data_IF_403778918967
#
_entry.id   IF_403778918967
#
_cell.length_a   1.000
_cell.length_b   1.000
_cell.length_c   1.000
_cell.angle_alpha   90.00
_cell.angle_beta   90.00
_cell.angle_gamma   90.00
#
_symmetry.space_group_name_H-M   'P 1'
#
loop_
_entity.id
_entity.type
_entity.pdbx_description
1 polymer ?
#
# COMPACT_ATOMS: atom_id res chain seq x y z
N UNK A 1 45.58 7.97 -40.31
CA UNK A 1 44.21 8.65 -40.26
C UNK A 1 43.64 7.06 -40.66
N UNK A 2 42.58 6.97 -40.43
CA UNK A 2 41.22 7.11 -40.45
C UNK A 2 40.60 7.45 -41.90
N UNK A 3 39.12 6.59 -42.02
CA UNK A 3 37.75 6.58 -41.01
C UNK A 3 37.62 5.08 -40.98
N UNK A 4 36.97 4.34 -39.85
CA UNK A 4 36.22 3.63 -40.29
C UNK A 4 34.44 3.50 -40.59
N UNK A 5 33.32 2.49 -41.05
CA UNK A 5 32.61 2.39 -42.18
C UNK A 5 31.25 2.99 -42.03
N UNK A 6 30.48 2.94 -42.64
CA UNK A 6 29.31 3.17 -42.68
C UNK A 6 28.49 2.29 -41.72
N UNK A 7 27.72 2.24 -40.61
CA UNK A 7 26.88 1.34 -40.27
C UNK A 7 25.57 2.12 -40.22
N UNK A 8 24.94 1.67 -41.16
CA UNK A 8 23.00 1.83 -40.97
C UNK A 8 21.87 1.06 -40.34
N UNK A 9 21.70 2.52 -39.50
CA UNK A 9 20.86 2.00 -38.31
C UNK A 9 19.83 1.66 -38.57
N UNK A 10 19.29 0.76 -38.97
CA UNK A 10 17.79 -0.01 -39.32
C UNK A 10 16.84 1.01 -37.90
N UNK A 11 15.61 1.51 -38.34
CA UNK A 11 14.66 1.92 -37.46
C UNK A 11 13.82 1.51 -37.55
N UNK A 12 13.67 -0.54 -36.24
CA UNK A 12 13.25 -0.88 -35.82
C UNK A 12 12.53 -0.57 -34.55
N UNK A 13 11.35 -0.72 -35.07
CA UNK A 13 10.06 0.21 -33.70
C UNK A 13 9.71 -0.61 -32.39
N UNK A 14 10.21 -0.05 -31.15
CA UNK A 14 10.41 -1.09 -30.17
C UNK A 14 9.05 -2.02 -30.08
N UNK A 15 8.97 -2.94 -29.77
CA UNK A 15 8.35 -3.89 -29.26
C UNK A 15 7.79 -4.10 -27.69
N UNK A 16 6.61 -3.65 -27.48
CA UNK A 16 6.12 -3.68 -26.11
C UNK A 16 5.78 -4.78 -25.66
N UNK A 17 7.02 -5.11 -24.37
CA UNK A 17 6.54 -6.30 -24.28
C UNK A 17 5.02 -5.77 -22.63
N UNK A 18 4.63 -6.80 -22.16
CA UNK A 18 3.81 -6.80 -21.34
C UNK A 18 3.65 -6.19 -20.13
N UNK A 19 4.98 -6.12 -19.34
CA UNK A 19 4.99 -5.04 -18.51
C UNK A 19 5.44 -3.45 -18.44
N UNK A 20 6.00 -3.10 -19.67
CA UNK A 20 6.01 -1.70 -19.94
C UNK A 20 7.27 -0.96 -19.85
N UNK A 21 8.68 -1.82 -19.29
CA UNK A 21 9.61 -1.19 -18.80
C UNK A 21 10.51 -1.35 -20.39
N UNK A 22 10.83 -0.25 -20.74
CA UNK A 22 12.31 -0.10 -21.57
C UNK A 22 13.46 -0.56 -21.30
N UNK A 23 13.95 -1.87 -22.09
CA UNK A 23 15.30 -2.24 -21.98
C UNK A 23 16.35 -1.70 -22.68
N UNK A 24 16.60 -0.90 -22.49
CA UNK A 24 18.28 0.00 -23.21
C UNK A 24 19.43 -0.97 -22.55
N UNK A 25 19.67 -2.22 -23.61
CA UNK A 25 20.91 -2.38 -23.80
C UNK A 25 22.23 -2.21 -24.19
N UNK A 26 23.40 -1.43 -23.69
CA UNK A 26 24.34 -1.68 -23.98
C UNK A 26 25.47 -1.17 -23.01
N UNK A 27 26.44 -2.24 -22.55
CA UNK A 27 27.85 -2.62 -21.63
C UNK A 27 28.93 -1.50 -22.35
N UNK A 28 29.93 -1.19 -21.90
CA UNK A 28 30.55 -2.25 -21.23
C UNK A 28 31.53 -1.40 -20.05
N UNK A 29 31.58 -1.85 -19.08
CA UNK A 29 33.20 -1.77 -18.28
C UNK A 29 33.52 -2.84 -17.24
N UNK A 30 34.57 -3.57 -17.66
CA UNK A 30 35.18 -4.57 -16.68
C UNK A 30 36.20 -4.10 -15.78
N UNK A 31 36.21 -4.74 -14.45
CA UNK A 31 36.99 -4.56 -13.03
C UNK A 31 38.23 -5.80 -13.20
N UNK A 32 39.38 -4.95 -13.55
CA UNK A 32 40.69 -5.69 -13.67
C UNK A 32 41.17 -5.61 -11.64
N UNK A 33 41.63 -6.92 -11.96
CA UNK A 33 41.72 -7.64 -10.21
C UNK A 33 43.38 -6.83 -9.48
N UNK A 34 43.40 -6.82 -8.49
CA UNK A 34 44.17 -6.96 -6.93
C UNK A 34 44.05 -7.06 -5.79
N UNK A 35 44.71 -8.01 -5.43
CA UNK A 35 44.35 -8.68 -4.13
C UNK A 35 44.32 -7.73 -2.85
N UNK A 36 43.50 -8.50 -1.72
CA UNK A 36 43.73 -8.72 -0.23
C UNK A 36 43.00 -10.21 0.77
N UNK A 37 43.63 -10.83 1.19
CA UNK A 37 43.24 -12.26 1.87
C UNK A 37 42.57 -11.93 3.06
N UNK A 38 41.37 -12.25 3.35
CA UNK A 38 40.69 -12.93 4.89
C UNK A 38 39.97 -13.97 4.89
N UNK A 39 39.97 -15.14 4.93
CA UNK A 39 38.51 -16.05 4.89
C UNK A 39 38.23 -16.41 5.86
N UNK A 40 36.60 -16.71 6.03
CA UNK A 40 35.60 -17.59 6.15
C UNK A 40 34.14 -18.22 5.78
N UNK A 41 34.16 -19.70 5.54
CA UNK A 41 32.94 -20.37 5.00
C UNK A 41 32.32 -20.80 6.21
N UNK A 42 30.71 -21.61 6.06
CA UNK A 42 30.24 -21.61 5.09
C UNK A 42 28.73 -20.70 5.57
N UNK A 43 27.73 -20.83 4.71
CA UNK A 43 27.55 -21.38 3.11
C UNK A 43 25.82 -20.63 2.70
N UNK A 44 25.67 -21.48 1.63
CA UNK A 44 24.28 -21.04 0.75
C UNK A 44 22.75 -21.09 1.50
N UNK A 45 22.46 -20.26 0.89
CA UNK A 45 20.73 -20.67 0.13
C UNK A 45 20.48 -19.27 -0.30
N UNK A 46 20.58 -19.44 -1.72
CA UNK A 46 19.85 -18.74 -2.99
C UNK A 46 18.18 -18.90 -3.13
N UNK A 47 17.35 -17.73 -2.49
CA UNK A 47 16.39 -18.13 -2.94
C UNK A 47 15.65 -16.50 -3.45
N UNK A 48 15.80 -16.48 -4.87
CA UNK A 48 14.77 -15.43 -5.45
C UNK A 48 13.68 -15.78 -4.87
N UNK A 49 12.38 -14.65 -4.20
CA UNK A 49 11.65 -14.28 -3.99
C UNK A 49 10.85 -13.04 -5.33
N UNK A 50 10.39 -13.93 -6.20
CA UNK A 50 9.37 -13.24 -7.24
C UNK A 50 7.96 -13.30 -6.79
N UNK A 51 7.56 -12.56 -5.96
CA UNK A 51 5.79 -12.29 -5.41
C UNK A 51 5.50 -11.50 -6.68
N UNK A 52 5.34 -12.09 -7.66
CA UNK A 52 3.80 -12.22 -8.60
C UNK A 52 2.73 -11.43 -7.87
N UNK A 53 2.47 -10.18 -7.58
CA UNK A 53 1.25 -10.21 -7.39
C UNK A 53 0.48 -10.22 -8.35
N UNK A 54 -0.67 -11.56 -8.33
CA UNK A 54 -1.34 -12.10 -9.56
C UNK A 54 -2.66 -11.03 -8.74
N UNK A 55 -3.19 -10.21 -9.60
CA UNK A 55 -4.44 -9.36 -9.72
C UNK A 55 -5.28 -10.32 -10.12
N UNK A 56 -5.70 -10.95 -8.90
CA UNK A 56 -7.32 -11.81 -9.25
C UNK A 56 -8.02 -11.22 -9.31
N UNK A 57 -8.83 -11.24 -10.82
CA UNK A 57 -10.38 -10.68 -11.38
C UNK A 57 -10.82 -12.05 -10.92
N UNK A 58 -11.04 -11.94 -9.36
CA UNK A 58 -12.45 -12.43 -8.96
C UNK A 58 -14.06 -11.77 -9.30
N UNK A 59 -14.36 -12.08 -9.79
CA UNK A 59 -16.14 -11.40 -10.15
C UNK A 59 -16.66 -12.52 -8.87
N UNK A 60 -16.45 -11.81 -7.74
CA UNK A 60 -17.22 -12.60 -6.12
C UNK A 60 -18.32 -10.92 -6.24
N UNK A 61 -19.61 -11.74 -6.25
CA UNK A 61 -20.61 -11.20 -5.68
C UNK A 61 -20.65 -11.04 -4.06
N UNK A 62 -19.61 -10.35 -3.75
CA UNK A 62 -19.46 -10.08 -2.24
C UNK A 62 -20.35 -8.80 -1.87
N UNK A 63 -20.99 -8.90 -1.22
CA UNK A 63 -22.04 -7.52 -1.22
C UNK A 63 -21.12 -6.78 0.07
N UNK A 64 -20.09 -6.42 -0.37
CA UNK A 64 -19.45 -5.39 0.79
C UNK A 64 -18.37 -4.69 0.08
N UNK A 65 -18.89 -3.53 -0.22
CA UNK A 65 -17.77 -2.70 -0.91
C UNK A 65 -16.69 -1.97 -0.31
N UNK A 66 -15.44 -1.63 -0.92
CA UNK A 66 -14.45 -0.77 0.31
C UNK A 66 -14.78 -0.40 1.52
N UNK A 67 -14.25 -0.84 2.67
CA UNK A 67 -14.25 -0.26 3.95
C UNK A 67 -13.89 1.32 3.34
N UNK A 68 -15.69 2.32 4.05
CA UNK A 68 -15.07 3.70 3.87
C UNK A 68 -15.07 4.81 5.18
N UNK A 69 -14.45 5.70 4.99
CA UNK A 69 -14.02 6.20 6.42
C UNK A 69 -15.71 6.62 7.85
N UNK A 70 -16.94 6.92 6.42
CA UNK A 70 -17.87 6.59 7.34
C UNK A 70 -18.34 5.39 7.86
N UNK A 71 -17.75 4.70 7.73
CA UNK A 71 -18.14 3.12 8.14
C UNK A 71 -17.40 2.62 9.18
N UNK A 72 -16.50 3.66 10.11
CA UNK A 72 -15.61 3.12 10.89
C UNK A 72 -16.11 3.66 12.59
N UNK A 73 -16.03 2.48 13.31
CA UNK A 73 -16.05 2.83 15.26
C UNK A 73 -15.02 3.78 15.63
N UNK A 74 -15.16 4.41 15.72
CA UNK A 74 -13.93 5.51 16.31
C UNK A 74 -14.60 6.02 17.58
N UNK A 75 -15.99 6.13 17.86
CA UNK A 75 -15.97 7.24 19.15
C UNK A 75 -15.35 6.25 20.41
N UNK A 76 -14.27 7.82 20.53
CA UNK A 76 -13.47 7.43 21.61
C UNK A 76 -13.83 8.49 22.49
N UNK A 77 -14.54 10.08 22.44
CA UNK A 77 -14.96 10.77 23.41
C UNK A 77 -16.06 10.34 24.80
N UNK A 78 -16.95 9.46 24.34
CA UNK A 78 -17.72 9.23 25.56
C UNK A 78 -16.90 8.36 26.67
N UNK A 79 -15.98 7.58 26.40
CA UNK A 79 -15.07 6.57 27.22
C UNK A 79 -13.89 7.64 27.75
N UNK A 80 -13.80 8.78 27.11
CA UNK A 80 -13.01 9.71 27.74
C UNK A 80 -13.10 10.17 28.71
N UNK A 81 -14.69 10.98 28.53
CA UNK A 81 -15.14 12.32 29.34
C UNK A 81 -15.93 11.00 30.85
N UNK A 82 -15.87 9.42 30.49
CA UNK A 82 -16.36 8.63 31.52
C UNK A 82 -15.23 8.13 32.14
N UNK A 83 -13.94 8.21 32.22
CA UNK A 83 -12.57 8.05 32.53
C UNK A 83 -12.34 9.52 33.08
N UNK A 84 -12.40 11.28 33.08
CA UNK A 84 -12.02 11.99 33.63
C UNK A 84 -13.13 12.30 34.63
N UNK A 85 -14.41 12.11 34.26
CA UNK A 85 -15.59 11.83 35.54
C UNK A 85 -14.91 10.66 36.76
N UNK A 86 -14.48 9.93 36.28
CA UNK A 86 -14.06 8.71 37.83
C UNK A 86 -12.80 8.72 38.25
N UNK A 87 -12.05 9.99 37.71
CA UNK A 87 -11.06 10.16 38.08
C UNK A 87 -11.23 11.54 39.09
N UNK A 88 -11.88 12.32 38.60
CA UNK A 88 -12.31 13.42 39.75
C UNK A 88 -13.64 13.32 40.81
N UNK A 89 -13.94 11.96 40.53
CA UNK A 89 -14.74 11.46 41.81
C UNK A 89 -13.86 11.15 43.16
N UNK A 90 -14.44 12.45 44.07
CA UNK A 90 -13.81 11.74 45.46
C UNK A 90 -14.17 10.72 46.34
N UNK A 91 -13.64 10.23 46.37
CA UNK A 91 -14.53 8.79 46.90
C UNK A 91 -14.36 8.62 48.55
N UNK A 92 -15.96 8.72 49.12
CA UNK A 92 -16.26 9.17 50.28
C UNK A 92 -16.07 7.82 51.32
N UNK A 93 -16.13 6.31 50.78
CA UNK A 93 -15.34 5.40 51.42
C UNK A 93 -14.44 4.53 51.13
N UNK A 94 -13.54 4.04 52.16
CA UNK A 94 -12.58 2.74 51.58
C UNK A 94 -12.97 1.74 50.65
N UNK A 95 -14.54 1.14 50.89
CA UNK A 95 -14.82 0.23 50.21
C UNK A 95 -15.25 0.36 48.88
N UNK A 96 -15.50 1.67 48.92
CA UNK A 96 -15.74 2.67 47.43
C UNK A 96 -14.94 2.71 46.43
N UNK A 97 -13.92 3.21 47.44
CA UNK A 97 -12.44 3.72 46.77
C UNK A 97 -12.07 2.50 45.94
N UNK A 98 -12.42 1.60 46.36
CA UNK A 98 -11.57 0.28 45.69
C UNK A 98 -12.03 -0.22 44.27
N UNK A 99 -13.53 -0.26 44.51
CA UNK A 99 -14.57 -0.46 43.24
C UNK A 99 -14.41 0.78 41.91
N UNK A 100 -14.40 2.08 42.75
CA UNK A 100 -14.39 2.98 41.45
C UNK A 100 -13.26 2.75 41.31
N UNK A 101 -12.02 2.98 41.83
CA UNK A 101 -10.42 2.64 41.10
C UNK A 101 -10.62 1.10 40.08
N UNK A 102 -11.26 0.13 40.39
CA UNK A 102 -11.48 -0.89 39.61
C UNK A 102 -12.15 -0.63 38.42
N UNK A 103 -12.97 -0.16 38.29
CA UNK A 103 -14.22 0.38 37.34
C UNK A 103 -13.33 1.75 36.60
N UNK A 104 -12.76 2.73 37.08
CA UNK A 104 -11.41 3.11 36.57
C UNK A 104 -10.67 2.34 35.20
N UNK A 105 -10.28 1.83 36.26
CA UNK A 105 -8.98 1.24 35.71
C UNK A 105 -9.66 -0.38 34.30
N UNK A 106 -10.90 -0.57 34.89
CA UNK A 106 -11.67 -1.09 33.52
C UNK A 106 -11.92 -0.26 31.85
N UNK A 107 -12.25 0.99 31.93
CA UNK A 107 -12.53 2.46 31.32
C UNK A 107 -11.57 2.49 31.00
N UNK A 108 -10.68 2.52 31.42
CA UNK A 108 -9.08 2.76 31.17
C UNK A 108 -8.23 1.56 29.58
N UNK A 109 -8.65 0.22 30.06
CA UNK A 109 -8.96 -0.84 29.35
C UNK A 109 -9.51 -1.06 28.28
N UNK A 110 -10.56 -0.56 28.44
CA UNK A 110 -11.81 -0.77 27.03
C UNK A 110 -11.09 0.38 26.01
N UNK A 111 -10.58 2.04 26.59
CA UNK A 111 -10.16 3.11 25.55
C UNK A 111 -8.79 2.43 25.09
N UNK A 112 -7.91 1.84 25.57
CA UNK A 112 -6.97 0.70 24.58
C UNK A 112 -7.31 0.50 23.96
N UNK A 113 -8.43 -0.92 23.98
CA UNK A 113 -8.82 -1.64 23.11
C UNK A 113 -9.37 -0.97 22.17
N UNK A 114 -10.12 -0.01 22.01
CA UNK A 114 -10.88 1.02 21.20
C UNK A 114 -9.87 1.30 20.18
N UNK A 115 -8.81 1.96 20.90
CA UNK A 115 -8.05 2.89 20.14
C UNK A 115 -7.24 1.80 19.43
N UNK A 116 -6.72 0.33 19.69
CA UNK A 116 -6.31 -0.92 18.71
C UNK A 116 -7.12 -1.50 17.35
N UNK A 117 -8.29 -1.46 17.65
CA UNK A 117 -9.72 -1.75 17.02
C UNK A 117 -9.44 -0.58 16.00
N UNK A 118 -9.65 0.73 16.36
CA UNK A 118 -9.38 1.97 15.24
C UNK A 118 -8.18 1.70 14.57
N UNK A 119 -7.26 1.70 15.14
CA UNK A 119 -5.65 1.52 14.43
C UNK A 119 -6.24 0.39 13.51
N UNK A 120 -6.69 -0.74 13.63
CA UNK A 120 -6.79 -1.28 12.97
C UNK A 120 -8.16 -1.78 11.19
N UNK A 121 -9.08 -1.23 11.93
CA UNK A 121 -9.45 -0.21 10.92
C UNK A 121 -9.46 0.36 10.27
N UNK A 122 -8.27 1.18 10.56
CA UNK A 122 -7.55 2.26 9.34
C UNK A 122 -6.80 2.00 8.65
N UNK A 123 -5.79 0.70 8.70
CA UNK A 123 -5.26 -0.03 8.62
C UNK A 123 -5.84 -0.90 7.54
N UNK A 124 -7.36 -1.28 7.50
CA UNK A 124 -8.28 -1.76 6.32
C UNK A 124 -8.70 -0.88 4.91
N UNK A 125 -8.65 0.84 5.36
CA UNK A 125 -9.06 1.70 4.34
C UNK A 125 -8.05 1.33 3.40
N UNK A 126 -8.82 1.39 1.99
CA UNK A 126 -7.96 1.78 0.46
C UNK A 126 -7.44 2.82 0.42
N UNK A 127 -6.02 2.40 0.08
CA UNK A 127 -4.79 3.72 -0.42
C UNK A 127 -4.18 4.15 0.54
N UNK A 128 -4.59 3.93 2.17
CA UNK A 128 -3.44 4.37 3.05
C UNK A 128 -1.87 3.90 2.45
N UNK A 129 -1.61 3.09 1.82
CA UNK A 129 -0.13 2.42 1.77
C UNK A 129 0.39 3.08 1.06
N UNK A 130 -0.12 4.28 0.28
CA UNK A 130 0.18 4.91 -1.19
C UNK A 130 0.58 6.39 -0.43
N UNK A 131 1.60 6.72 -0.85
CA UNK A 131 1.60 8.12 -1.03
C UNK A 131 1.12 9.38 -1.62
N UNK A 132 1.00 10.66 -0.97
CA UNK A 132 0.13 11.42 -2.33
C UNK A 132 0.20 11.70 -3.32
N UNK A 133 1.82 11.65 -3.46
CA UNK A 133 1.85 11.43 -4.86
C UNK A 133 1.73 10.46 -5.73
N UNK A 134 1.77 8.83 -5.27
CA UNK A 134 0.84 8.10 -6.18
C UNK A 134 -0.40 7.89 -6.06
N UNK A 135 -1.36 8.23 -5.14
CA UNK A 135 -2.53 8.14 -4.92
C UNK A 135 -2.79 9.38 -6.07
N UNK A 136 -2.32 10.23 -6.47
CA UNK A 136 -2.52 11.17 -7.59
C UNK A 136 -2.25 10.60 -8.91
N UNK A 137 -1.01 10.47 -8.94
CA UNK A 137 -0.23 9.90 -10.70
C UNK A 137 -1.60 8.56 -10.74
N UNK A 138 -1.96 7.58 -9.81
CA UNK A 138 -3.04 6.38 -10.02
C UNK A 138 -4.47 7.20 -10.47
N UNK A 139 -5.20 7.91 -9.58
CA UNK A 139 -6.65 8.52 -10.12
C UNK A 139 -6.09 9.85 -11.15
N UNK A 140 -5.08 9.68 -11.89
CA UNK A 140 -5.06 10.46 -13.48
C UNK A 140 -5.18 9.18 -14.54
N UNK A 141 -4.21 7.97 -14.06
CA UNK A 141 -4.46 7.09 -14.58
C UNK A 141 -5.58 5.96 -14.98
N UNK A 142 -6.41 6.39 -13.99
CA UNK A 142 -7.65 5.70 -14.03
C UNK A 142 -8.41 6.22 -14.85
N UNK A 143 -8.55 8.13 -14.88
CA UNK A 143 -9.17 9.23 -15.21
C UNK A 143 -9.23 8.79 -16.85
N UNK A 144 -7.58 8.86 -16.97
CA UNK A 144 -6.95 8.65 -18.55
C UNK A 144 -7.50 7.42 -19.56
N UNK A 145 -7.29 5.96 -18.63
CA UNK A 145 -8.22 4.38 -18.83
C UNK A 145 -9.51 4.86 -18.88
N UNK A 146 -10.34 5.55 -18.26
CA UNK A 146 -11.96 5.81 -18.52
C UNK A 146 -12.38 6.31 -19.32
N UNK A 147 -11.71 7.77 -19.88
CA UNK A 147 -11.78 8.35 -20.87
C UNK A 147 -11.44 7.71 -22.48
N UNK A 148 -10.14 6.76 -22.41
CA UNK A 148 -10.22 5.92 -23.66
C UNK A 148 -10.91 4.88 -23.64
N UNK A 149 -11.49 4.18 -22.54
CA UNK A 149 -12.47 3.22 -22.67
C UNK A 149 -13.82 3.77 -22.75
N UNK A 150 -14.37 4.98 -22.98
CA UNK A 150 -15.64 5.69 -23.70
C UNK A 150 -15.58 6.10 -24.84
N UNK A 151 -14.25 6.81 -25.29
CA UNK A 151 -13.84 7.02 -26.67
C UNK A 151 -14.35 5.86 -28.08
N UNK A 152 -13.55 4.54 -26.85
CA UNK A 152 -13.65 3.61 -27.49
C UNK A 152 -15.11 3.08 -27.77
N UNK A 153 -15.67 2.77 -26.36
CA UNK A 153 -17.23 2.64 -26.77
C UNK A 153 -18.50 2.98 -27.36
N UNK A 154 -18.05 4.55 -27.42
CA UNK A 154 -18.56 5.16 -28.61
C UNK A 154 -18.17 4.86 -30.31
N UNK A 155 -16.59 4.74 -30.18
CA UNK A 155 -16.64 4.42 -31.50
C UNK A 155 -17.25 3.22 -32.04
N UNK A 156 -17.42 2.00 -31.18
CA UNK A 156 -17.84 0.74 -31.75
C UNK A 156 -19.72 0.85 -31.61
N UNK A 157 -20.15 1.74 -30.55
CA UNK A 157 -21.94 1.95 -30.91
C UNK A 157 -21.95 2.71 -32.23
N UNK A 158 -20.90 3.80 -32.87
CA UNK A 158 -21.31 4.88 -33.76
C UNK A 158 -21.22 3.83 -35.24
N UNK A 159 -20.62 2.81 -35.11
CA UNK A 159 -20.26 2.05 -36.16
C UNK A 159 -20.99 0.46 -36.08
N UNK A 160 -22.11 0.41 -35.58
CA UNK A 160 -23.49 -1.06 -35.77
C UNK A 160 -23.98 -0.23 -36.28
N UNK A 161 -24.08 0.37 -37.64
CA UNK A 161 -25.45 0.61 -38.99
C UNK A 161 -24.63 0.24 -40.18
#
# INVERSE_FOLDING_TARGET
MELSPHNQIEDRKPILTADGLVQTSNSPFEPTAAAATTATNTQTATTTVSQETQTSNGIGIGIGGPLTVDQLDIEILPIIYDIVRCVEKDPLENTVKLRESQDCNHKIFELQKRFESAREQIKQLPGIDYNKEEQLQRLELLRSQLKLKQQLIRKYKDTEF
#
